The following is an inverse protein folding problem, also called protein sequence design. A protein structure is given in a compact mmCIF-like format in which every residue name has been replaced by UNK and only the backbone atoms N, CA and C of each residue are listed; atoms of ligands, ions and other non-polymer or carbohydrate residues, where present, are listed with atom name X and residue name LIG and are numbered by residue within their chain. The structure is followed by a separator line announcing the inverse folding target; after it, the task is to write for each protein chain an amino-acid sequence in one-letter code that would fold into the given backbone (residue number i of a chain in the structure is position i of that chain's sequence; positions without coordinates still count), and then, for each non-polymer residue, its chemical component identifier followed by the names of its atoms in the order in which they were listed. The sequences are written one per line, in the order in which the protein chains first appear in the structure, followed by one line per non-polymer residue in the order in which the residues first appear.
data_IF_528688927861
#
_entry.id   IF_528688927861
#
_cell.length_a   1.000
_cell.length_b   1.000
_cell.length_c   1.000
_cell.angle_alpha   90.00
_cell.angle_beta   90.00
_cell.angle_gamma   90.00
#
_symmetry.space_group_name_H-M   'P 1'
#
loop_
_entity.id
_entity.type
_entity.pdbx_description
1 polymer ?
#
# COMPACT_ATOMS: atom_id res chain seq x y z
N UNK A 1 30.07 -32.08 17.14
CA UNK A 1 29.07 -32.19 16.79
C UNK A 1 27.95 -31.14 16.43
N UNK A 2 27.72 -30.73 15.27
CA UNK A 2 27.49 -29.46 14.76
C UNK A 2 25.99 -30.05 13.92
N UNK A 3 25.26 -29.49 14.13
CA UNK A 3 23.51 -29.24 13.10
C UNK A 3 23.46 -28.28 12.34
N UNK A 4 23.65 -27.93 11.45
CA UNK A 4 23.33 -26.86 10.73
C UNK A 4 21.31 -27.56 10.58
N UNK A 5 20.75 -26.41 10.87
CA UNK A 5 19.36 -27.24 10.54
C UNK A 5 18.76 -25.58 9.01
N UNK A 6 18.67 -26.86 8.50
CA UNK A 6 18.46 -25.76 7.16
C UNK A 6 16.72 -25.79 6.99
N UNK A 7 15.76 -24.34 7.22
CA UNK A 7 14.46 -24.58 7.15
C UNK A 7 13.93 -24.45 5.66
N UNK A 8 13.85 -24.81 4.43
CA UNK A 8 13.51 -24.34 3.41
C UNK A 8 12.07 -25.17 3.30
N UNK A 9 10.81 -23.98 3.21
CA UNK A 9 9.31 -24.29 3.10
C UNK A 9 9.44 -25.27 1.34
N UNK A 10 8.76 -26.33 1.67
CA UNK A 10 8.34 -26.81 0.84
C UNK A 10 7.06 -26.91 0.54
N UNK A 11 6.66 -26.60 -0.94
CA UNK A 11 5.07 -26.06 -1.41
C UNK A 11 5.04 -27.11 -2.89
N UNK A 12 4.11 -28.56 -2.22
CA UNK A 12 3.14 -29.77 -3.02
C UNK A 12 3.02 -29.58 -4.35
N UNK A 13 3.91 -29.89 -5.21
CA UNK A 13 2.82 -30.32 -7.10
C UNK A 13 2.31 -31.02 -6.98
N UNK A 14 0.82 -30.67 -7.24
CA UNK A 14 -0.33 -31.69 -7.58
C UNK A 14 -0.33 -31.64 -9.58
N UNK A 15 -0.36 -33.07 -9.88
CA UNK A 15 -0.51 -33.39 -11.64
C UNK A 15 -1.73 -33.25 -11.92
N UNK A 16 -1.68 -32.74 -13.17
CA UNK A 16 -2.54 -32.70 -14.49
C UNK A 16 -3.35 -33.72 -14.85
N UNK A 17 -4.17 -34.28 -14.97
CA UNK A 17 -5.23 -35.47 -15.68
C UNK A 17 -4.86 -34.61 -17.68
N UNK A 18 -4.72 -35.65 -18.00
CA UNK A 18 -4.56 -35.26 -19.67
C UNK A 18 -5.83 -35.90 -20.28
N UNK A 19 -7.17 -35.35 -20.85
CA UNK A 19 -7.83 -35.47 -22.16
C UNK A 19 -7.83 -34.45 -22.62
N UNK A 20 -8.32 -34.29 -24.58
CA UNK A 20 -8.32 -35.38 -25.59
C UNK A 20 -8.49 -34.71 -26.64
N UNK A 21 -7.74 -34.92 -27.85
CA UNK A 21 -8.33 -33.96 -28.78
C UNK A 21 -8.80 -34.91 -30.01
N UNK A 22 -9.23 -34.31 -31.46
CA UNK A 22 -10.70 -33.98 -31.84
C UNK A 22 -11.03 -34.68 -32.81
N UNK A 23 -12.28 -34.65 -33.74
CA UNK A 23 -12.64 -34.72 -35.29
C UNK A 23 -13.97 -34.07 -35.61
N UNK A 24 -13.62 -33.37 -36.72
CA UNK A 24 -14.15 -33.02 -37.83
C UNK A 24 -15.94 -32.87 -37.93
N UNK A 25 -15.91 -31.84 -38.35
CA UNK A 25 -16.83 -31.76 -39.60
C UNK A 25 -17.29 -30.38 -39.90
N UNK A 26 -16.91 -30.54 -41.28
CA UNK A 26 -17.22 -29.02 -42.29
C UNK A 26 -18.43 -29.64 -42.69
N UNK A 27 -19.94 -28.71 -42.56
CA UNK A 27 -20.70 -28.26 -44.21
C UNK A 27 -20.72 -27.39 -44.31
N UNK A 28 -21.02 -26.65 -45.35
CA UNK A 28 -21.04 -25.65 -46.41
C UNK A 28 -22.64 -25.49 -46.70
N UNK A 29 -22.99 -23.95 -47.52
CA UNK A 29 -24.13 -24.58 -47.49
C UNK A 29 -25.87 -23.75 -47.30
N UNK A 30 -26.28 -22.70 -47.45
CA UNK A 30 -26.52 -22.04 -48.63
C UNK A 30 -26.48 -19.94 -48.59
N UNK A 31 -26.27 -19.30 -49.81
CA UNK A 31 -26.99 -18.06 -49.35
C UNK A 31 -27.96 -17.98 -50.34
N UNK A 32 -28.85 -17.47 -49.51
CA UNK A 32 -30.32 -16.40 -50.57
C UNK A 32 -30.29 -15.80 -49.99
N UNK A 33 -30.58 -14.47 -51.34
CA UNK A 33 -30.09 -13.23 -51.12
C UNK A 33 -32.09 -12.88 -51.48
N UNK A 34 -32.46 -12.24 -50.22
CA UNK A 34 -33.51 -11.68 -50.31
C UNK A 34 -33.52 -10.26 -50.24
N UNK A 35 -33.87 -9.75 -51.56
CA UNK A 35 -34.22 -8.36 -51.40
C UNK A 35 -35.93 -7.75 -51.00
N UNK A 36 -35.54 -7.12 -49.70
CA UNK A 36 -36.41 -6.72 -49.42
C UNK A 36 -36.33 -5.17 -48.64
N UNK A 37 -37.32 -4.34 -49.35
CA UNK A 37 -37.03 -2.77 -48.93
C UNK A 37 -37.00 -2.35 -47.63
N UNK A 38 -36.16 -2.33 -46.97
CA UNK A 38 -36.53 -1.64 -45.66
C UNK A 38 -36.93 -0.26 -45.79
N UNK A 39 -37.78 0.01 -44.96
CA UNK A 39 -38.36 1.50 -44.53
C UNK A 39 -37.23 2.16 -44.08
N UNK A 40 -37.23 3.61 -44.43
CA UNK A 40 -36.33 4.32 -43.74
C UNK A 40 -36.26 4.47 -42.11
N UNK A 41 -35.02 4.25 -42.01
CA UNK A 41 -34.65 4.04 -39.86
C UNK A 41 -35.01 5.52 -39.57
N UNK A 42 -35.09 5.67 -38.35
CA UNK A 42 -35.97 6.94 -37.52
C UNK A 42 -34.45 7.39 -37.33
N UNK A 43 -34.32 9.43 -37.50
CA UNK A 43 -32.80 9.97 -37.32
C UNK A 43 -32.08 9.14 -35.94
N UNK A 44 -30.99 9.02 -36.21
CA UNK A 44 -30.18 8.75 -35.04
C UNK A 44 -30.84 9.61 -33.92
N UNK A 45 -30.94 9.80 -32.69
CA UNK A 45 -30.83 10.95 -31.34
C UNK A 45 -29.58 11.37 -31.78
N UNK A 46 -29.16 13.09 -31.74
CA UNK A 46 -28.14 13.16 -31.78
C UNK A 46 -26.90 12.98 -30.98
N UNK A 47 -26.13 12.75 -31.47
CA UNK A 47 -24.84 12.39 -30.95
C UNK A 47 -24.17 13.30 -29.89
N UNK A 48 -24.58 13.59 -28.66
CA UNK A 48 -24.43 14.57 -27.76
C UNK A 48 -22.91 13.84 -27.55
N UNK A 49 -22.02 15.15 -28.12
CA UNK A 49 -20.60 15.18 -28.04
C UNK A 49 -20.80 15.56 -26.49
N UNK A 50 -20.44 14.89 -25.02
CA UNK A 50 -20.42 15.01 -24.43
C UNK A 50 -18.59 15.57 -24.33
N UNK A 51 -18.30 16.49 -24.37
CA UNK A 51 -17.05 17.00 -24.23
C UNK A 51 -16.45 16.79 -22.39
N UNK A 52 -16.29 15.49 -21.95
CA UNK A 52 -16.73 15.10 -20.79
C UNK A 52 -15.44 15.41 -19.97
N UNK A 53 -15.77 16.61 -19.39
CA UNK A 53 -14.86 17.27 -17.68
C UNK A 53 -14.83 15.61 -17.09
N UNK A 54 -13.58 15.92 -15.59
CA UNK A 54 -13.86 15.37 -14.71
C UNK A 54 -14.98 14.66 -14.38
N UNK A 55 -15.23 13.69 -13.36
CA UNK A 55 -16.37 12.89 -12.59
C UNK A 55 -16.45 13.70 -11.41
N UNK A 56 -17.41 14.45 -10.94
CA UNK A 56 -17.10 14.74 -9.37
C UNK A 56 -18.03 14.31 -8.32
N UNK A 57 -17.52 14.14 -7.43
CA UNK A 57 -18.06 13.40 -6.04
C UNK A 57 -18.36 14.35 -4.59
N UNK A 58 -18.96 14.59 -4.26
CA UNK A 58 -19.61 15.56 -3.15
C UNK A 58 -19.81 14.57 -1.83
N UNK A 59 -20.08 15.20 -0.93
CA UNK A 59 -20.14 14.27 0.17
C UNK A 59 -21.16 13.70 0.21
N UNK A 60 -22.23 12.38 0.23
CA UNK A 60 -22.98 11.56 0.32
C UNK A 60 -23.22 10.89 -1.31
N UNK A 61 -22.52 11.39 -1.77
CA UNK A 61 -22.58 10.38 -3.37
C UNK A 61 -21.32 8.92 -3.14
N UNK A 62 -21.52 8.63 -3.88
CA UNK A 62 -20.88 7.48 -4.01
C UNK A 62 -19.57 7.32 -4.86
N UNK A 63 -18.33 7.06 -4.27
CA UNK A 63 -16.95 7.24 -5.03
C UNK A 63 -17.03 6.02 -6.16
N UNK A 64 -17.42 5.08 -5.63
CA UNK A 64 -16.99 3.84 -6.35
C UNK A 64 -17.59 4.09 -7.67
N UNK A 65 -19.28 4.05 -7.57
CA UNK A 65 -19.70 4.23 -9.29
C UNK A 65 -19.06 5.55 -9.59
N UNK A 66 -18.48 6.40 -8.90
CA UNK A 66 -17.85 7.23 -9.55
C UNK A 66 -16.75 6.46 -10.78
N UNK A 67 -15.57 5.92 -10.06
CA UNK A 67 -14.91 5.44 -10.55
C UNK A 67 -15.25 4.50 -11.86
N UNK A 68 -16.21 3.77 -11.22
CA UNK A 68 -17.10 2.75 -12.04
C UNK A 68 -17.30 3.43 -13.82
N UNK A 69 -17.80 4.47 -13.64
CA UNK A 69 -18.12 5.22 -14.72
C UNK A 69 -17.25 6.15 -15.28
N UNK A 70 -16.15 6.32 -14.79
CA UNK A 70 -14.49 6.65 -15.10
C UNK A 70 -13.76 5.89 -16.25
N UNK A 71 -14.07 4.11 -15.74
CA UNK A 71 -13.19 3.11 -16.00
C UNK A 71 -14.35 2.92 -17.37
N UNK A 72 -15.30 3.23 -17.59
CA UNK A 72 -15.97 3.08 -18.75
C UNK A 72 -16.02 3.96 -19.73
N UNK A 73 -15.76 5.35 -18.81
CA UNK A 73 -15.36 6.14 -20.58
C UNK A 73 -14.20 6.27 -21.28
N UNK A 74 -14.19 6.64 -23.00
CA UNK A 74 -13.37 6.61 -23.62
C UNK A 74 -12.73 7.65 -23.84
N UNK A 75 -13.25 8.86 -22.67
CA UNK A 75 -12.18 10.47 -23.17
C UNK A 75 -11.70 10.34 -21.55
N UNK A 76 -12.04 11.71 -20.62
CA UNK A 76 -11.77 11.53 -19.13
C UNK A 76 -11.96 10.69 -18.20
N UNK A 77 -10.74 10.42 -17.38
CA UNK A 77 -11.01 9.12 -16.43
C UNK A 77 -10.48 9.76 -15.18
N UNK A 78 -10.66 11.05 -15.18
CA UNK A 78 -10.52 11.53 -13.87
C UNK A 78 -11.88 11.79 -12.47
N UNK A 79 -11.43 11.14 -11.39
CA UNK A 79 -12.54 11.31 -10.92
C UNK A 79 -11.92 12.25 -9.28
N UNK A 80 -12.74 13.52 -9.27
CA UNK A 80 -12.40 14.37 -8.42
C UNK A 80 -13.78 14.56 -7.41
N UNK A 81 -12.91 13.98 -6.23
CA UNK A 81 -13.47 14.01 -4.87
C UNK A 81 -13.38 14.97 -3.94
N UNK A 82 -14.52 15.73 -3.44
CA UNK A 82 -14.95 17.46 -3.03
C UNK A 82 -14.78 16.94 -1.33
N UNK A 83 -13.98 17.60 -0.68
CA UNK A 83 -13.71 17.74 0.87
C UNK A 83 -14.53 17.57 1.59
N UNK A 84 -14.71 16.40 2.56
CA UNK A 84 -15.62 15.61 3.74
C UNK A 84 -14.90 14.61 3.46
N UNK A 85 -15.52 13.58 4.90
CA UNK A 85 -15.69 12.59 5.30
C UNK A 85 -16.26 11.32 4.22
N UNK A 86 -15.69 10.49 3.57
CA UNK A 86 -16.78 9.18 3.27
C UNK A 86 -15.91 7.80 3.69
N UNK A 87 -16.97 7.21 3.76
CA UNK A 87 -16.88 5.92 4.50
C UNK A 87 -17.90 4.71 3.66
N UNK A 88 -17.48 3.41 4.18
CA UNK A 88 -18.68 2.06 3.70
C UNK A 88 -20.23 2.59 4.09
N UNK A 89 -20.84 2.09 3.30
CA UNK A 89 -22.38 1.73 3.90
C UNK A 89 -22.51 0.32 4.09
N UNK A 90 -21.88 -0.61 3.67
CA UNK A 90 -21.26 -1.86 3.95
C UNK A 90 -20.93 -2.85 4.33
N UNK A 91 -20.60 -3.77 5.19
CA UNK A 91 -19.68 -4.72 5.40
C UNK A 91 -19.21 -5.07 4.40
N UNK A 92 -17.79 -5.49 4.01
CA UNK A 92 -17.08 -5.83 3.11
C UNK A 92 -15.83 -6.13 2.88
N UNK A 93 -14.71 -6.77 1.83
CA UNK A 93 -13.77 -6.44 1.80
C UNK A 93 -12.92 -5.39 1.69
N UNK A 94 -13.22 -4.59 0.92
CA UNK A 94 -12.80 -3.02 0.67
C UNK A 94 -13.96 -2.05 0.99
N UNK A 95 -13.25 -0.88 1.01
CA UNK A 95 -14.48 0.24 1.01
C UNK A 95 -14.16 0.40 -0.57
N UNK A 96 -13.13 1.16 -1.36
CA UNK A 96 -12.45 1.76 -2.40
C UNK A 96 -12.29 0.11 -3.53
N UNK A 97 -12.25 0.13 -4.35
CA UNK A 97 -11.73 -1.50 -4.86
C UNK A 97 -11.23 -0.88 -6.65
N UNK A 98 -9.84 -0.75 -7.10
CA UNK A 98 -9.85 -0.99 -8.23
C UNK A 98 -9.10 -2.34 -8.79
N UNK A 99 -9.65 -2.29 -9.82
CA UNK A 99 -9.35 -3.60 -10.66
C UNK A 99 -8.47 -3.24 -12.07
N UNK A 100 -8.27 -4.26 -13.52
CA UNK A 100 -7.64 -3.62 -14.52
C UNK A 100 -8.80 -2.85 -15.29
N UNK A 101 -10.14 -2.93 -15.51
CA UNK A 101 -11.22 -2.01 -15.76
C UNK A 101 -11.12 -0.52 -15.45
N UNK A 102 -10.25 -0.30 -14.22
CA UNK A 102 -9.88 1.00 -13.83
C UNK A 102 -8.48 1.57 -14.30
N UNK A 103 -7.87 0.82 -14.77
CA UNK A 103 -6.28 0.93 -14.94
C UNK A 103 -6.48 2.80 -15.94
N UNK A 104 -5.26 3.67 -15.51
CA UNK A 104 -5.87 4.87 -16.04
C UNK A 104 -6.53 6.06 -15.63
N UNK A 105 -7.32 5.25 -14.21
CA UNK A 105 -8.43 5.92 -13.57
C UNK A 105 -7.45 7.06 -12.43
N UNK A 106 -7.20 8.52 -12.47
CA UNK A 106 -6.94 9.16 -11.66
C UNK A 106 -8.58 9.82 -10.62
N UNK A 107 -7.70 9.29 -9.66
CA UNK A 107 -8.47 9.52 -8.69
C UNK A 107 -7.54 10.59 -8.16
N UNK A 108 -8.55 12.33 -7.71
CA UNK A 108 -8.14 13.15 -7.04
C UNK A 108 -8.40 13.47 -6.02
N UNK A 109 -8.28 14.32 -4.76
CA UNK A 109 -9.25 15.07 -3.56
C UNK A 109 -8.82 16.78 -4.05
N UNK A 110 -10.05 17.26 -4.26
CA UNK A 110 -10.22 18.46 -4.03
C UNK A 110 -10.51 19.10 -2.77
N UNK A 111 -9.66 19.43 -1.38
CA UNK A 111 -9.68 19.89 -0.46
C UNK A 111 -9.55 18.80 0.45
N UNK A 112 -9.68 18.60 1.87
CA UNK A 112 -9.71 17.94 3.13
C UNK A 112 -10.88 16.29 2.83
N UNK A 113 -9.96 15.36 1.89
CA UNK A 113 -10.87 14.14 1.98
C UNK A 113 -10.26 12.72 2.79
N UNK A 114 -11.07 12.88 3.40
CA UNK A 114 -11.06 11.55 4.46
C UNK A 114 -11.62 10.34 3.50
N UNK A 115 -10.78 9.07 4.27
CA UNK A 115 -11.49 8.45 3.28
C UNK A 115 -11.68 7.25 4.87
N UNK A 116 -12.76 6.52 5.38
CA UNK A 116 -12.74 5.71 6.72
C UNK A 116 -13.11 5.12 6.31
N UNK A 117 -12.91 3.75 7.04
CA UNK A 117 -13.07 2.22 6.98
C UNK A 117 -14.04 2.14 8.15
N UNK A 118 -14.76 2.87 8.57
CA UNK A 118 -15.74 3.48 9.42
C UNK A 118 -17.08 3.69 8.44
N UNK A 119 -17.87 3.17 9.36
CA UNK A 119 -19.80 3.58 8.30
C UNK A 119 -19.91 4.90 8.64
N UNK A 120 -21.03 5.43 7.84
CA UNK A 120 -20.80 6.55 7.53
C UNK A 120 -22.67 6.96 8.07
N UNK A 121 -23.06 5.98 9.09
CA UNK A 121 -24.19 6.12 9.73
C UNK A 121 -24.38 7.32 11.12
N UNK A 122 -25.20 7.76 11.60
CA UNK A 122 -25.21 8.47 11.85
C UNK A 122 -24.12 8.70 13.17
N UNK A 123 -23.47 9.49 12.93
CA UNK A 123 -21.99 10.39 13.30
C UNK A 123 -22.21 9.90 15.04
N UNK A 124 -21.27 9.26 15.69
CA UNK A 124 -20.65 9.17 16.93
C UNK A 124 -19.26 8.99 16.68
N UNK A 125 -18.10 9.29 17.49
CA UNK A 125 -16.89 8.72 17.59
C UNK A 125 -16.81 7.54 18.67
N UNK A 126 -16.61 6.24 18.13
CA UNK A 126 -16.87 4.96 18.62
C UNK A 126 -17.12 3.89 17.67
N UNK A 127 -17.29 4.13 16.40
CA UNK A 127 -17.81 2.87 15.87
C UNK A 127 -16.80 2.15 14.81
N UNK A 128 -16.62 0.93 15.28
CA UNK A 128 -15.41 0.12 14.71
C UNK A 128 -15.46 0.21 13.04
N UNK A 129 -14.47 -0.34 12.05
CA UNK A 129 -14.68 -0.22 11.30
C UNK A 129 -15.24 -1.71 10.45
N UNK A 130 -15.79 -1.23 9.34
CA UNK A 130 -16.54 -2.68 8.63
C UNK A 130 -16.34 -3.20 7.76
N UNK A 131 -14.50 -2.57 6.96
CA UNK A 131 -14.07 -2.89 5.62
C UNK A 131 -12.66 -3.32 6.31
N UNK A 132 -11.96 -4.66 5.61
CA UNK A 132 -10.62 -4.89 5.87
C UNK A 132 -9.65 -3.85 5.58
N UNK A 133 -10.05 -3.55 3.83
CA UNK A 133 -9.30 -2.21 3.29
C UNK A 133 -10.51 -1.05 2.84
N UNK A 134 -9.36 -0.04 3.61
CA UNK A 134 -9.84 1.43 2.62
C UNK A 134 -9.84 1.41 1.29
N UNK A 135 -8.79 1.27 0.73
CA UNK A 135 -7.74 0.79 -0.75
C UNK A 135 -7.81 -0.12 -1.02
N UNK A 136 -8.28 -1.30 -2.05
CA UNK A 136 -8.12 -2.37 -2.68
C UNK A 136 -7.18 -1.99 -4.11
N UNK A 137 -6.26 -2.38 -4.42
CA UNK A 137 -5.70 -2.08 -5.85
C UNK A 137 -4.97 -3.56 -6.01
N UNK A 138 -6.14 -3.88 -6.96
CA UNK A 138 -6.54 -5.48 -7.39
C UNK A 138 -5.18 -5.78 -8.93
N UNK A 139 -5.00 -6.40 -9.14
CA UNK A 139 -4.60 -7.20 -10.71
C UNK A 139 -5.23 -6.33 -11.47
N UNK A 140 -4.21 -5.90 -12.59
CA UNK A 140 -4.19 -4.88 -13.85
C UNK A 140 -4.09 -3.94 -14.06
N UNK A 141 -3.78 -3.02 -12.51
CA UNK A 141 -3.13 -1.59 -12.70
C UNK A 141 -1.74 -1.40 -12.83
N UNK A 142 -1.56 -0.26 -13.90
CA UNK A 142 -0.32 0.31 -14.42
C UNK A 142 -0.07 1.60 -13.53
N UNK A 143 1.14 2.08 -13.53
CA UNK A 143 1.85 3.31 -13.29
C UNK A 143 0.77 4.44 -13.72
N UNK A 144 -0.50 4.18 -14.38
CA UNK A 144 -1.45 5.41 -15.34
C UNK A 144 -2.78 5.25 -14.05
N UNK A 145 -2.82 4.39 -13.10
CA UNK A 145 -3.79 4.76 -12.23
C UNK A 145 -3.13 5.45 -11.31
N UNK A 146 -3.36 6.57 -10.47
CA UNK A 146 -3.21 7.45 -9.79
C UNK A 146 -4.30 7.70 -8.45
N UNK A 147 -3.65 7.83 -7.23
CA UNK A 147 -4.20 7.64 -6.37
C UNK A 147 -3.70 9.67 -4.99
N UNK A 148 -4.68 10.95 -4.92
CA UNK A 148 -3.86 12.11 -4.96
C UNK A 148 -4.52 12.67 -3.97
N UNK A 149 -3.72 13.19 -2.96
CA UNK A 149 -4.37 13.92 -1.86
C UNK A 149 -5.12 13.65 -0.88
N UNK A 150 -5.35 12.21 -0.70
CA UNK A 150 -6.96 11.86 0.21
C UNK A 150 -5.96 11.29 1.78
N UNK A 151 -6.60 12.08 2.66
CA UNK A 151 -6.02 10.93 4.34
C UNK A 151 -7.12 9.48 4.32
N UNK A 152 -6.39 8.53 4.63
CA UNK A 152 -6.76 6.91 4.83
C UNK A 152 -6.91 6.52 6.13
N UNK A 153 -8.03 6.27 6.91
CA UNK A 153 -7.82 6.41 8.73
C UNK A 153 -8.93 5.05 8.93
N UNK A 154 -8.79 4.72 9.94
CA UNK A 154 -9.39 3.85 11.09
C UNK A 154 -9.81 2.52 10.79
N UNK A 155 -9.15 1.59 9.98
CA UNK A 155 -9.07 0.41 10.29
C UNK A 155 -9.22 0.10 11.69
N UNK A 156 -9.39 -1.01 12.15
CA UNK A 156 -8.97 -1.73 13.43
C UNK A 156 -8.83 -3.19 13.60
N UNK A 157 -8.22 -3.73 12.58
CA UNK A 157 -8.25 -4.82 11.79
C UNK A 157 -9.57 -6.20 11.78
N UNK A 158 -10.60 -5.30 11.83
CA UNK A 158 -11.47 -6.03 10.83
C UNK A 158 -11.17 -6.69 9.93
N UNK A 159 -11.90 -8.06 9.73
CA UNK A 159 -11.69 -9.00 8.88
C UNK A 159 -13.45 -9.65 8.07
N UNK A 160 -13.17 -9.70 6.85
CA UNK A 160 -14.48 -10.28 6.21
C UNK A 160 -13.76 -10.91 5.08
N UNK A 161 -14.57 -12.50 4.56
CA UNK A 161 -13.91 -12.97 3.59
C UNK A 161 -14.70 -12.82 2.65
N UNK A 162 -15.79 -12.35 2.76
CA UNK A 162 -16.99 -12.23 2.10
C UNK A 162 -17.04 -11.27 1.14
N UNK A 163 -17.76 -11.27 -0.23
CA UNK A 163 -17.95 -9.37 -0.86
C UNK A 163 -16.72 -9.22 -1.53
N UNK A 164 -15.60 -10.45 -2.09
CA UNK A 164 -14.39 -9.77 -2.97
C UNK A 164 -14.76 -9.91 -4.11
N UNK A 165 -14.43 -8.54 -5.03
CA UNK A 165 -14.71 -8.41 -6.68
C UNK A 165 -14.70 -9.57 -7.18
N UNK A 166 -15.36 -9.70 -8.26
CA UNK A 166 -15.26 -11.29 -9.51
C UNK A 166 -13.78 -10.88 -10.28
N UNK A 167 -13.87 -9.66 -10.19
CA UNK A 167 -12.20 -9.20 -10.85
C UNK A 167 -10.80 -9.28 -10.61
N UNK A 168 -10.94 -9.31 -8.66
CA UNK A 168 -9.92 -10.19 -7.70
C UNK A 168 -9.39 -11.05 -8.06
N UNK A 169 -10.43 -11.79 -9.25
CA UNK A 169 -9.95 -13.39 -9.74
C UNK A 169 -8.47 -13.62 -10.84
N UNK A 170 -8.09 -14.06 -10.89
CA UNK A 170 -6.55 -14.72 -11.83
C UNK A 170 -7.28 -15.28 -13.42
N UNK A 171 -8.20 -14.19 -13.80
CA UNK A 171 -8.91 -14.72 -14.97
C UNK A 171 -7.54 -14.25 -16.21
N UNK A 172 -7.30 -12.95 -15.83
CA UNK A 172 -6.11 -12.11 -16.83
C UNK A 172 -4.89 -13.45 -15.79
N UNK A 173 -4.60 -13.53 -14.69
CA UNK A 173 -3.52 -14.80 -13.73
C UNK A 173 -3.48 -15.48 -13.38
N UNK A 174 -3.71 -16.63 -13.88
CA UNK A 174 -4.13 -18.05 -13.65
C UNK A 174 -3.30 -18.58 -11.98
N UNK A 175 -2.23 -17.83 -12.09
CA UNK A 175 -1.15 -18.41 -11.13
C UNK A 175 -1.27 -17.49 -9.41
N UNK A 176 -2.43 -16.37 -9.81
CA UNK A 176 -2.70 -15.50 -8.44
C UNK A 176 -3.27 -16.37 -7.62
N UNK A 177 -2.95 -16.48 -6.11
CA UNK A 177 -3.57 -17.22 -5.05
C UNK A 177 -3.67 -16.48 -3.94
N UNK A 178 -4.93 -16.53 -3.68
CA UNK A 178 -5.82 -15.85 -2.42
C UNK A 178 -5.13 -17.13 -1.35
N UNK A 179 -4.19 -16.23 -0.20
CA UNK A 179 -4.06 -16.50 0.67
C UNK A 179 -4.79 -16.11 2.07
N UNK A 180 -4.24 -16.42 3.06
CA UNK A 180 -4.48 -16.35 4.44
C UNK A 180 -3.91 -14.24 4.63
N UNK A 181 -3.07 -13.87 4.12
CA UNK A 181 -2.30 -12.39 3.59
C UNK A 181 -3.36 -11.68 2.88
N UNK A 182 -3.98 -12.32 1.85
CA UNK A 182 -4.75 -11.50 1.07
C UNK A 182 -5.87 -10.89 1.76
N UNK A 183 -6.49 -11.38 3.01
CA UNK A 183 -7.43 -10.86 3.81
C UNK A 183 -7.14 -9.97 5.29
N UNK A 184 -5.89 -10.65 6.03
CA UNK A 184 -5.25 -10.21 6.77
C UNK A 184 -4.77 -9.25 6.67
N UNK A 185 -3.93 -8.56 5.45
CA UNK A 185 -2.62 -7.44 5.44
C UNK A 185 -3.59 -6.35 4.71
N UNK A 186 -3.07 -4.86 4.94
CA UNK A 186 -3.05 -3.95 4.63
C UNK A 186 -4.32 -3.03 5.12
N UNK A 187 -4.53 -2.71 6.11
CA UNK A 187 -5.45 -1.68 6.73
C UNK A 187 -5.51 -0.51 5.69
N UNK A 188 -4.85 0.20 5.72
CA UNK A 188 -5.12 1.62 4.70
C UNK A 188 -5.26 1.09 3.47
N UNK A 189 -4.54 0.31 2.82
CA UNK A 189 -4.13 -0.37 1.68
C UNK A 189 -3.80 -1.63 1.20
N UNK A 190 -4.31 -2.27 0.66
CA UNK A 190 -3.86 -3.56 0.04
C UNK A 190 -3.26 -3.61 -1.96
N UNK A 191 -2.41 -3.55 -1.79
CA UNK A 191 -2.27 -4.35 -3.37
C UNK A 191 -2.27 -5.64 -3.68
N UNK A 192 -2.38 -6.23 -4.63
CA UNK A 192 -2.26 -7.71 -5.22
C UNK A 192 -2.57 -7.75 -6.65
N UNK A 193 -1.14 -8.88 -6.77
CA UNK A 193 -1.30 -9.11 -8.33
C UNK A 193 -0.38 -7.92 -9.10
N UNK A 194 -0.16 -7.96 -10.23
CA UNK A 194 0.08 -7.06 -11.27
C UNK A 194 -0.49 -5.76 -11.49
N UNK A 195 -0.20 -4.76 -10.19
CA UNK A 195 -0.29 -3.65 -9.75
C UNK A 195 0.66 -2.71 -9.41
N UNK A 196 0.69 -1.69 -10.20
CA UNK A 196 1.97 -0.57 -9.90
C UNK A 196 1.35 0.89 -10.09
N UNK A 197 0.21 1.06 -9.21
CA UNK A 197 -0.36 2.41 -9.44
C UNK A 197 0.60 3.29 -8.72
N UNK A 198 0.12 4.85 -8.82
CA UNK A 198 1.09 6.19 -8.32
C UNK A 198 -0.08 6.60 -7.22
N UNK A 199 0.85 6.91 -5.88
CA UNK A 199 0.00 7.44 -4.36
C UNK A 199 1.20 8.55 -4.98
N UNK A 200 0.17 9.73 -4.78
CA UNK A 200 0.82 11.03 -4.75
C UNK A 200 -0.43 11.68 -3.31
N UNK A 201 0.94 12.49 -2.02
CA UNK A 201 0.48 12.94 -1.24
C UNK A 201 -0.73 12.44 -0.34
N UNK A 202 -0.36 11.14 -0.10
CA UNK A 202 -1.68 10.31 0.59
C UNK A 202 -1.47 10.70 2.24
N UNK A 203 -2.12 10.34 2.58
CA UNK A 203 -1.91 10.47 4.51
C UNK A 203 -2.51 8.98 4.88
N UNK A 204 -1.79 7.96 5.08
CA UNK A 204 -2.06 6.48 5.96
C UNK A 204 -1.95 6.86 7.26
N UNK A 205 -2.83 6.95 8.10
CA UNK A 205 -2.91 7.49 9.28
C UNK A 205 -3.83 6.65 10.79
N UNK A 206 -3.20 6.81 11.26
CA UNK A 206 -4.16 5.48 12.50
C UNK A 206 -4.84 4.41 12.04
N UNK A 207 -4.48 3.41 11.29
CA UNK A 207 -4.52 1.96 10.48
C UNK A 207 -4.25 1.45 11.56
N UNK A 208 -5.08 0.37 11.99
CA UNK A 208 -4.67 -1.09 12.61
C UNK A 208 -5.11 -2.14 11.56
N UNK A 209 -4.20 -3.40 11.48
CA UNK A 209 -4.80 -4.00 10.62
C UNK A 209 -4.34 -5.80 11.52
N UNK A 210 -5.12 -6.62 10.79
CA UNK A 210 -5.13 -7.96 11.85
C UNK A 210 -3.84 -8.64 11.52
N UNK A 211 -2.82 -8.03 10.49
CA UNK A 211 -1.53 -9.18 10.69
C UNK A 211 -0.70 -8.33 9.98
N UNK A 212 -0.36 -7.65 8.95
CA UNK A 212 0.69 -6.95 8.22
C UNK A 212 0.24 -5.87 7.79
N UNK A 213 1.42 -4.90 7.09
CA UNK A 213 0.73 -3.78 6.60
C UNK A 213 -0.20 -2.73 7.07
N UNK A 214 0.03 -2.37 8.25
CA UNK A 214 -1.07 -1.37 8.91
C UNK A 214 -1.50 -0.33 8.10
N UNK A 215 -0.04 0.79 7.72
CA UNK A 215 -0.47 1.45 6.66
C UNK A 215 -1.13 1.30 5.47
N UNK A 216 -0.10 0.10 4.90
CA UNK A 216 0.24 -0.27 3.55
C UNK A 216 0.83 -2.01 3.32
N UNK A 217 0.13 -2.99 2.57
CA UNK A 217 0.99 -4.12 2.68
C UNK A 217 1.18 -4.27 1.05
N UNK A 218 1.73 -4.47 0.09
CA UNK A 218 1.97 -4.48 -1.16
C UNK A 218 2.34 -5.68 -2.21
N UNK A 219 1.88 -6.45 -2.84
CA UNK A 219 2.16 -7.84 -3.04
C UNK A 219 2.09 -8.12 -4.61
N UNK A 220 3.02 -7.81 -5.36
CA UNK A 220 3.17 -8.45 -6.49
C UNK A 220 3.10 -9.38 -7.39
N UNK A 221 3.22 -10.36 -6.65
CA UNK A 221 3.30 -12.10 -6.80
C UNK A 221 4.13 -12.09 -7.69
N UNK A 222 5.47 -11.90 -8.15
CA UNK A 222 6.33 -11.32 -8.65
C UNK A 222 6.41 -10.73 -9.99
N UNK A 223 5.39 -10.07 -10.52
CA UNK A 223 5.35 -8.93 -11.19
C UNK A 223 5.41 -8.05 -10.82
N UNK A 224 7.15 -8.15 -10.68
CA UNK A 224 7.78 -6.02 -10.38
C UNK A 224 8.35 -5.45 -11.68
N UNK A 225 8.58 -5.93 -12.84
CA UNK A 225 8.89 -5.44 -13.92
C UNK A 225 8.58 -3.67 -13.50
N UNK A 226 7.46 -3.41 -13.49
CA UNK A 226 6.65 -1.36 -12.93
C UNK A 226 7.11 -1.46 -10.87
N UNK A 227 7.67 -0.54 -10.66
CA UNK A 227 7.52 -0.26 -9.15
C UNK A 227 6.29 0.29 -8.97
N UNK A 228 5.76 0.16 -7.79
CA UNK A 228 4.65 0.79 -6.73
C UNK A 228 5.12 2.15 -6.98
N UNK A 229 4.66 3.22 -6.44
CA UNK A 229 5.18 4.44 -6.08
C UNK A 229 4.42 5.39 -5.26
N UNK A 230 5.17 5.44 -4.07
CA UNK A 230 4.64 6.14 -3.16
C UNK A 230 5.58 7.87 -2.69
N UNK A 231 4.78 8.71 -3.30
CA UNK A 231 5.60 9.90 -3.30
C UNK A 231 4.67 11.10 -2.92
N UNK A 232 5.76 12.19 -1.80
CA UNK A 232 5.12 12.87 -0.87
C UNK A 232 4.32 12.09 0.15
N UNK A 233 4.24 11.08 0.80
CA UNK A 233 3.15 10.26 1.64
C UNK A 233 3.36 10.77 2.69
N UNK A 234 2.70 10.68 4.21
CA UNK A 234 2.66 10.45 5.19
C UNK A 234 2.35 9.23 5.75
N UNK A 235 3.09 8.55 5.90
CA UNK A 235 2.33 7.39 7.26
C UNK A 235 2.49 7.60 8.77
N UNK A 236 1.76 8.00 9.59
CA UNK A 236 1.66 8.62 10.86
C UNK A 236 0.46 7.47 12.11
N UNK A 237 0.99 6.58 12.89
CA UNK A 237 0.59 6.05 13.52
C UNK A 237 0.18 4.93 13.18
N UNK A 238 0.59 4.24 11.96
CA UNK A 238 -0.06 3.15 11.78
C UNK A 238 0.59 1.62 12.40
N UNK A 239 -0.50 0.80 12.68
CA UNK A 239 0.25 -0.23 13.68
C UNK A 239 -0.03 -1.41 12.87
N UNK A 240 0.50 -2.58 13.19
CA UNK A 240 0.57 -4.13 13.00
C UNK A 240 1.08 -5.25 14.07
N UNK A 241 0.37 -6.30 14.46
CA UNK A 241 0.69 -7.17 15.13
C UNK A 241 2.23 -8.11 14.09
N UNK A 242 2.00 -7.86 13.26
CA UNK A 242 3.31 -7.93 12.59
C UNK A 242 4.17 -7.34 11.72
N UNK A 243 4.70 -7.60 10.75
CA UNK A 243 5.07 -6.78 9.84
C UNK A 243 5.08 -5.45 9.17
N UNK A 244 6.08 -4.64 8.96
CA UNK A 244 6.21 -3.48 7.98
C UNK A 244 4.77 -2.47 8.40
N UNK A 245 4.51 -1.67 9.81
CA UNK A 245 3.57 -1.24 10.01
C UNK A 245 3.23 0.24 9.33
N UNK A 246 3.82 0.52 8.71
CA UNK A 246 3.87 1.38 7.69
C UNK A 246 3.38 1.14 6.14
N UNK A 247 4.78 0.06 5.86
CA UNK A 247 4.31 -0.58 4.35
C UNK A 247 5.01 -1.84 4.66
N UNK A 248 4.53 -3.11 4.14
CA UNK A 248 4.96 -4.47 4.49
C UNK A 248 5.43 -4.58 2.83
N UNK A 249 6.48 -5.17 2.29
CA UNK A 249 6.78 -5.45 1.02
C UNK A 249 7.06 -6.42 0.64
N UNK A 250 6.23 -7.40 0.48
CA UNK A 250 6.25 -9.00 0.00
C UNK A 250 7.33 -9.39 -0.91
N UNK A 251 7.73 -10.56 -1.27
CA UNK A 251 8.75 -11.20 -2.00
C UNK A 251 8.32 -10.74 -3.80
N UNK A 252 8.87 -10.30 -4.13
CA UNK A 252 9.12 -10.34 -5.94
C UNK A 252 8.11 -9.13 -5.84
N UNK A 253 8.18 -7.98 -5.11
CA UNK A 253 7.83 -6.66 -5.55
C UNK A 253 9.01 -5.36 -5.54
N UNK A 254 8.43 -4.70 -6.34
CA UNK A 254 8.90 -3.69 -6.67
C UNK A 254 7.94 -2.33 -6.13
N UNK A 255 9.17 -1.03 -5.38
CA UNK A 255 8.92 -0.38 -4.69
C UNK A 255 9.54 0.72 -4.90
N UNK A 256 8.99 1.88 -5.08
CA UNK A 256 9.39 3.32 -4.75
C UNK A 256 9.22 4.28 -4.29
N UNK A 257 9.88 4.65 -2.97
CA UNK A 257 9.26 5.60 -1.97
C UNK A 257 10.35 6.59 -2.15
N UNK A 258 9.83 7.87 -2.25
CA UNK A 258 9.89 9.16 -2.29
C UNK A 258 9.85 10.42 -1.33
N UNK A 259 10.46 10.77 -0.41
CA UNK A 259 9.98 12.03 -0.23
C UNK A 259 8.76 11.86 0.97
N UNK A 260 9.03 10.96 1.73
CA UNK A 260 7.90 10.47 2.68
C UNK A 260 8.48 10.33 3.92
N UNK A 261 7.42 11.03 4.87
CA UNK A 261 7.59 10.62 6.39
C UNK A 261 6.66 9.67 7.13
N UNK A 262 7.62 9.10 8.22
CA UNK A 262 6.89 8.21 8.42
C UNK A 262 7.49 7.95 10.01
N UNK A 263 6.08 7.83 10.76
CA UNK A 263 6.13 8.54 12.22
C UNK A 263 5.58 7.96 13.12
N UNK A 264 5.78 6.94 13.86
CA UNK A 264 5.13 6.79 15.11
C UNK A 264 4.06 5.22 14.90
N UNK A 265 5.28 4.47 13.60
CA UNK A 265 4.62 3.34 13.09
C UNK A 265 5.36 1.91 14.16
N UNK A 266 3.92 1.50 14.65
CA UNK A 266 4.18 0.05 15.43
C UNK A 266 3.77 -1.45 14.98
N UNK A 267 5.39 -1.74 14.65
CA UNK A 267 4.95 -2.95 14.33
C UNK A 267 5.23 -4.06 15.19
N UNK A 268 4.43 -5.11 15.15
CA UNK A 268 5.39 -6.65 15.59
C UNK A 268 4.77 -6.47 16.78
N UNK A 269 3.52 -5.77 17.54
CA UNK A 269 3.20 -6.22 18.53
C UNK A 269 2.02 -7.48 18.86
N UNK A 270 2.33 -8.03 19.96
CA UNK A 270 1.42 -9.49 20.23
C UNK A 270 1.78 -10.56 18.96
N UNK A 271 3.40 -10.15 18.91
CA UNK A 271 3.70 -11.98 18.31
C UNK A 271 3.45 -13.28 19.02
N UNK A 272 3.12 -12.97 20.22
CA UNK A 272 3.06 -14.65 21.13
C UNK A 272 1.43 -15.09 20.42
N UNK A 273 0.24 -14.56 20.26
CA UNK A 273 -0.92 -14.19 19.98
C UNK A 273 -0.67 -14.63 18.34
N UNK A 274 -0.12 -14.74 17.52
CA UNK A 274 0.39 -14.56 16.10
C UNK A 274 1.25 -16.41 16.19
N UNK A 275 1.79 -16.24 16.67
CA UNK A 275 2.98 -17.42 17.14
C UNK A 275 1.77 -18.47 17.21
N UNK A 276 0.94 -18.73 18.41
CA UNK A 276 -0.15 -19.18 18.81
C UNK A 276 -0.98 -19.24 17.83
N UNK A 277 -1.52 -18.47 16.97
CA UNK A 277 -3.02 -18.53 16.26
C UNK A 277 -2.50 -19.16 14.60
N UNK A 278 -1.29 -18.99 14.06
CA UNK A 278 -0.74 -19.17 13.17
C UNK A 278 0.16 -20.01 12.40
N UNK A 279 1.01 -19.98 13.58
CA UNK A 279 2.56 -20.70 13.53
C UNK A 279 3.53 -19.96 13.35
N UNK A 280 3.08 -18.28 13.31
CA UNK A 280 3.68 -17.63 12.05
C UNK A 280 4.76 -16.62 13.14
N UNK A 281 5.92 -16.25 13.43
CA UNK A 281 6.94 -15.95 13.64
C UNK A 281 7.93 -14.65 13.08
N UNK A 282 8.06 -13.90 13.22
CA UNK A 282 9.23 -12.99 12.49
C UNK A 282 9.92 -12.11 13.13
N UNK A 283 11.04 -12.26 13.16
CA UNK A 283 11.95 -10.69 13.80
C UNK A 283 11.62 -10.92 15.45
N UNK A 284 11.51 -12.18 15.96
CA UNK A 284 10.74 -12.28 17.51
C UNK A 284 11.68 -11.69 18.31
N UNK A 285 12.93 -11.08 18.36
CA UNK A 285 13.86 -10.70 18.93
C UNK A 285 13.86 -9.05 19.34
N UNK A 286 13.52 -8.41 17.79
CA UNK A 286 13.87 -7.43 17.95
C UNK A 286 12.64 -6.53 17.22
N UNK A 287 11.42 -6.96 16.93
CA UNK A 287 10.68 -6.55 16.03
C UNK A 287 10.98 -6.41 14.72
N UNK A 288 9.81 -5.69 14.12
CA UNK A 288 9.98 -5.45 12.53
C UNK A 288 9.62 -3.53 12.52
N UNK A 289 10.44 -3.14 11.34
CA UNK A 289 10.89 -1.72 10.84
C UNK A 289 8.92 -0.86 10.80
N UNK A 290 8.88 -0.20 10.48
CA UNK A 290 8.04 1.09 9.82
C UNK A 290 8.08 0.47 8.69
N UNK A 291 9.01 -0.40 7.63
CA UNK A 291 8.90 -0.84 6.61
C UNK A 291 9.83 -2.12 6.81
N UNK A 292 9.01 -3.01 6.35
CA UNK A 292 9.33 -4.60 6.02
C UNK A 292 9.62 -5.32 4.77
N UNK A 293 11.31 -5.42 4.17
CA UNK A 293 11.70 -5.79 3.33
C UNK A 293 11.52 -7.18 2.84
N UNK A 294 11.05 -7.93 2.03
CA UNK A 294 11.10 -9.26 2.04
C UNK A 294 12.22 -9.59 1.30
N UNK A 295 12.69 -11.05 1.05
CA UNK A 295 13.29 -11.52 0.10
C UNK A 295 12.84 -11.33 -1.34
N UNK A 296 14.01 -10.94 -2.40
CA UNK A 296 13.76 -10.32 -3.83
C UNK A 296 12.97 -9.17 -4.05
N UNK A 297 12.15 -8.78 -2.96
CA UNK A 297 11.50 -7.63 -3.03
C UNK A 297 12.86 -6.59 -3.26
N UNK A 298 12.38 -5.60 -4.00
CA UNK A 298 13.16 -4.66 -4.69
C UNK A 298 13.00 -2.85 -4.04
N UNK A 299 13.72 -2.72 -3.80
CA UNK A 299 13.36 -0.91 -2.63
C UNK A 299 14.36 -0.39 -3.42
N UNK A 300 13.62 1.45 -3.56
CA UNK A 300 14.45 2.41 -4.02
C UNK A 300 13.73 3.13 -2.76
N UNK A 301 14.56 4.11 -1.77
CA UNK A 301 13.59 4.68 -0.90
C UNK A 301 14.78 6.09 -0.86
N UNK A 302 14.18 7.26 -0.97
CA UNK A 302 15.05 8.57 -1.00
C UNK A 302 14.03 9.42 -0.13
N UNK A 303 15.08 10.20 0.42
CA UNK A 303 15.17 11.49 0.72
C UNK A 303 13.68 11.30 1.85
N UNK A 304 13.67 10.82 2.83
CA UNK A 304 12.67 10.45 3.16
C UNK A 304 13.14 10.50 5.08
N UNK A 305 12.43 10.53 5.76
CA UNK A 305 12.48 10.46 6.96
C UNK A 305 11.62 9.63 8.15
N UNK A 306 12.46 8.64 9.14
CA UNK A 306 12.22 8.13 9.78
C UNK A 306 12.40 8.31 11.60
N UNK A 307 10.62 8.71 12.00
CA UNK A 307 11.19 9.40 13.65
C UNK A 307 10.26 8.54 14.56
N UNK A 308 10.54 8.14 15.82
CA UNK A 308 9.84 8.19 16.75
C UNK A 308 8.88 6.53 16.50
N UNK A 309 9.22 5.74 15.63
CA UNK A 309 8.66 4.36 15.30
C UNK A 309 9.38 3.26 15.95
N UNK A 310 8.80 2.07 16.07
CA UNK A 310 8.97 0.94 16.40
C UNK A 310 10.69 0.66 16.57
N UNK A 311 10.81 0.53 15.02
CA UNK A 311 12.18 0.50 14.44
C UNK A 311 11.90 1.04 13.32
N UNK A 312 13.07 1.13 12.44
CA UNK A 312 13.25 2.04 10.85
C UNK A 312 12.88 1.25 10.37
N UNK A 313 13.94 0.51 9.60
CA UNK A 313 13.62 -0.50 8.21
C UNK A 313 14.48 -1.46 8.69
N UNK A 314 13.36 -3.11 8.31
CA UNK A 314 13.82 -4.12 7.97
C UNK A 314 14.27 -4.74 6.81
N UNK A 315 15.29 -5.21 6.07
CA UNK A 315 15.42 -5.11 4.58
C UNK A 315 16.53 -6.71 4.48
N UNK A 316 15.75 -7.37 4.07
CA UNK A 316 16.01 -9.18 3.80
C UNK A 316 16.32 -9.04 2.42
N UNK A 317 15.96 -7.73 0.90
CA UNK A 317 16.40 -7.95 0.06
C UNK A 317 17.96 -7.55 -0.30
N UNK A 318 18.26 -7.72 -1.24
CA UNK A 318 19.61 -7.63 -2.12
C UNK A 318 19.60 -6.35 -3.08
N UNK A 319 20.48 -5.50 -3.57
CA UNK A 319 20.64 -4.32 -3.81
C UNK A 319 19.89 -3.49 -3.31
N UNK A 320 19.10 -2.67 -2.68
CA UNK A 320 17.87 -2.27 -2.48
C UNK A 320 18.45 -1.12 -2.12
N UNK A 321 18.32 0.03 -2.54
CA UNK A 321 18.42 1.47 -2.69
C UNK A 321 18.43 2.43 -1.48
N UNK A 322 18.91 3.37 -0.92
CA UNK A 322 18.39 3.74 0.11
C UNK A 322 19.48 4.96 0.06
N UNK A 323 18.58 5.84 -0.07
CA UNK A 323 19.52 7.45 0.05
C UNK A 323 19.17 8.58 0.39
N UNK A 324 19.95 9.41 0.59
CA UNK A 324 19.38 10.62 1.34
C UNK A 324 18.29 10.51 2.53
N UNK A 325 18.44 9.53 3.21
CA UNK A 325 17.22 9.11 4.25
C UNK A 325 17.64 10.17 5.50
N UNK A 326 16.88 9.78 6.64
CA UNK A 326 17.11 10.52 8.19
C UNK A 326 16.22 9.49 8.67
N UNK A 327 17.21 8.67 10.01
CA UNK A 327 16.44 7.64 10.71
C UNK A 327 16.89 8.07 12.28
N UNK A 328 15.78 8.58 13.03
CA UNK A 328 16.32 9.32 14.33
C UNK A 328 15.38 8.89 15.44
N UNK A 329 15.70 7.85 16.25
CA UNK A 329 14.84 7.75 17.80
C UNK A 329 13.75 6.87 17.19
N UNK A 330 13.93 6.02 16.45
CA UNK A 330 12.76 4.85 16.18
C UNK A 330 13.37 3.79 17.23
N UNK A 331 12.42 3.79 18.14
CA UNK A 331 12.65 3.50 19.40
C UNK A 331 11.43 2.95 20.57
N UNK A 332 10.26 3.45 19.65
CA UNK A 332 8.80 2.74 20.38
C UNK A 332 9.21 1.53 20.79
N UNK A 333 8.96 1.30 22.03
CA UNK A 333 9.03 0.15 22.55
C UNK A 333 7.89 -0.66 23.49
N UNK A 334 7.65 -1.31 23.88
CA UNK A 334 6.66 -2.18 24.95
C UNK A 334 7.52 -3.10 25.64
N UNK A 335 8.17 -3.04 25.41
CA UNK A 335 8.90 -4.30 26.36
C UNK A 335 8.77 -5.99 26.11
N UNK A 336 8.23 -6.30 24.85
CA UNK A 336 7.67 -7.37 24.61
C UNK A 336 8.70 -8.12 24.13
N UNK A 337 9.48 -7.09 23.22
CA UNK A 337 10.95 -7.50 22.87
C UNK A 337 12.17 -7.81 23.48
N UNK A 338 12.93 -9.01 23.68
CA UNK A 338 14.29 -8.98 24.24
C UNK A 338 15.54 -8.11 24.23
N UNK A 339 15.54 -7.90 22.82
CA UNK A 339 16.69 -7.51 22.67
C UNK A 339 16.69 -5.99 21.83
N UNK A 340 15.94 -5.16 22.17
CA UNK A 340 15.93 -3.66 22.04
C UNK A 340 15.66 -3.48 20.33
N UNK A 341 14.99 -1.77 20.59
CA UNK A 341 14.42 -1.52 19.11
C UNK A 341 15.58 -1.29 18.09
N UNK A 342 15.65 -0.93 17.01
CA UNK A 342 17.01 -0.37 16.10
C UNK A 342 16.53 0.57 15.30
N UNK A 343 17.41 1.58 14.64
CA UNK A 343 16.99 2.34 13.21
C UNK A 343 17.07 1.33 11.62
N UNK A 344 18.41 0.25 11.31
CA UNK A 344 18.18 -0.48 10.52
C UNK A 344 18.62 -1.84 10.68
N UNK A 345 18.18 -2.89 10.04
CA UNK A 345 18.45 -4.14 9.93
C UNK A 345 18.63 -4.84 8.54
N UNK A 346 19.65 -4.09 8.12
CA UNK A 346 19.72 -4.66 6.57
C UNK A 346 20.43 -5.25 6.52
N UNK A 347 20.33 -6.29 5.56
CA UNK A 347 21.21 -7.59 5.18
C UNK A 347 22.21 -7.26 4.30
N UNK A 348 21.83 -6.92 3.27
CA UNK A 348 22.89 -6.15 2.48
C UNK A 348 22.69 -4.67 1.97
N UNK A 349 23.36 -3.93 2.68
CA UNK A 349 23.52 -2.53 2.86
C UNK A 349 24.41 -1.52 1.21
N UNK A 350 24.60 -2.10 0.36
CA UNK A 350 25.59 -2.05 -0.32
C UNK A 350 25.05 -0.56 -1.28
N UNK A 351 23.55 -0.32 -1.14
CA UNK A 351 23.13 0.52 -1.89
C UNK A 351 22.51 2.08 -0.93
N UNK A 352 22.70 1.45 0.78
CA UNK A 352 22.68 2.77 1.70
C UNK A 352 23.77 3.91 1.89
N UNK A 353 23.12 4.83 1.32
CA UNK A 353 24.16 5.89 0.82
C UNK A 353 23.38 7.83 1.64
N UNK A 354 24.71 8.32 2.28
CA UNK A 354 24.14 9.50 2.17
C UNK A 354 22.93 9.97 3.51
N UNK A 355 23.13 8.40 4.32
CA UNK A 355 21.87 8.80 5.43
C UNK A 355 22.21 9.25 6.30
N UNK A 356 21.42 9.85 7.47
CA UNK A 356 21.71 10.23 8.53
C UNK A 356 20.74 9.43 9.91
N UNK A 357 21.84 8.62 10.44
CA UNK A 357 21.25 7.49 10.98
C UNK A 357 21.75 7.48 12.61
N UNK A 358 20.54 8.00 13.61
CA UNK A 358 20.34 8.02 15.01
C UNK A 358 19.15 7.65 15.62
N UNK A 359 20.28 6.66 16.67
CA UNK A 359 19.56 6.08 17.71
C UNK A 359 20.39 4.51 18.87
N UNK A 360 19.96 4.51 19.60
CA UNK A 360 20.61 3.69 20.04
C UNK A 360 20.97 2.59 19.73
N UNK A 361 20.85 1.75 18.54
CA UNK A 361 21.43 0.80 17.71
C UNK A 361 21.28 1.08 16.06
N UNK A 362 21.86 1.87 15.75
CA UNK A 362 21.74 2.47 14.84
C UNK A 362 21.73 1.70 12.99
N UNK A 363 22.75 0.58 13.32
CA UNK A 363 22.90 -0.62 12.53
C UNK A 363 22.94 -1.86 12.57
N UNK A 364 22.14 -2.60 13.26
CA UNK A 364 21.66 -4.11 13.61
C UNK A 364 22.77 -4.84 13.21
N UNK A 365 23.41 -5.22 12.18
CA UNK A 365 23.56 -6.16 11.36
C UNK A 365 25.25 -5.42 11.01
N UNK A 366 25.03 -4.39 11.37
CA UNK A 366 26.99 -3.89 11.01
C UNK A 366 26.87 -4.24 9.72
N UNK A 367 26.52 -3.71 8.65
CA UNK A 367 26.45 -3.80 7.07
C UNK A 367 26.43 -2.38 6.48
N UNK A 368 26.55 -1.75 6.98
CA UNK A 368 26.38 -0.26 6.63
C UNK A 368 27.40 0.63 6.81
N UNK A 369 27.95 0.85 5.72
CA UNK A 369 29.03 1.76 5.49
C UNK A 369 28.95 3.08 6.14
N UNK A 370 29.96 3.25 7.33
CA UNK A 370 30.35 4.39 7.74
C UNK A 370 31.12 5.58 7.04
N UNK A 371 31.85 5.56 5.88
CA UNK A 371 32.26 6.46 5.74
C UNK A 371 30.84 6.89 4.45
N UNK A 372 30.28 5.87 4.25
CA UNK A 372 29.28 6.35 3.27
C UNK A 372 27.90 7.40 3.86
N UNK A 373 27.50 7.38 5.16
CA UNK A 373 26.69 7.45 5.70
C UNK A 373 27.31 8.42 6.94
N UNK A 374 26.03 9.07 7.86
CA UNK A 374 26.90 9.34 8.97
C UNK A 374 25.82 9.28 10.31
N UNK A 375 26.37 8.30 11.55
CA UNK A 375 26.17 8.00 12.33
C UNK A 375 26.13 8.98 13.73
N UNK A 376 26.99 10.10 14.00
CA UNK A 376 27.88 10.91 14.87
C UNK A 376 27.14 12.78 14.37
N UNK A 377 26.42 12.43 13.32
CA UNK A 377 26.11 14.07 13.07
C UNK A 377 25.10 15.18 14.09
N UNK A 378 25.41 15.98 14.41
CA UNK A 378 24.07 16.69 15.06
C UNK A 378 22.51 16.44 15.57
N UNK A 379 22.01 16.65 16.16
CA UNK A 379 20.84 16.72 16.48
C UNK A 379 20.21 17.50 14.96
N UNK A 380 19.31 16.81 14.21
CA UNK A 380 17.99 17.52 13.63
C UNK A 380 17.56 18.79 13.81
N UNK A 381 16.93 18.65 14.98
CA UNK A 381 16.94 19.86 15.92
C UNK A 381 14.66 20.38 14.97
N UNK A 382 14.05 19.19 14.56
CA UNK A 382 12.90 19.05 14.07
C UNK A 382 11.75 19.98 14.11
N UNK A 383 11.03 20.96 12.91
CA UNK A 383 10.10 21.78 13.61
C UNK A 383 9.09 20.96 13.81
N UNK A 384 7.91 22.06 13.76
CA UNK A 384 6.51 20.97 13.86
C UNK A 384 5.38 20.03 13.08
N UNK A 385 6.59 20.08 11.69
CA UNK A 385 6.27 19.73 10.58
C UNK A 385 7.30 18.16 10.35
N UNK A 386 8.38 17.69 11.42
CA UNK A 386 9.54 17.19 10.88
C UNK A 386 10.48 17.36 9.91
N UNK A 387 10.38 18.62 9.83
CA UNK A 387 11.46 19.32 8.72
C UNK A 387 13.05 19.56 9.36
N UNK A 388 14.29 18.62 9.36
CA UNK A 388 15.39 19.50 10.34
C UNK A 388 15.54 20.77 9.69
N UNK A 389 15.63 21.56 10.82
CA UNK A 389 16.68 23.21 10.83
C UNK A 389 17.72 23.10 10.97
N UNK A 390 18.57 22.25 11.48
CA UNK A 390 20.06 21.73 11.50
C UNK A 390 20.52 22.05 10.12
N UNK A 391 21.71 22.76 9.46
CA UNK A 391 22.04 22.86 8.10
C UNK A 391 22.84 21.57 7.46
N UNK A 392 23.21 21.05 7.98
CA UNK A 392 23.70 19.62 7.82
C UNK A 392 22.17 19.03 7.03
N UNK A 393 21.85 18.60 7.57
CA UNK A 393 20.72 17.64 7.14
C UNK A 393 19.91 18.88 5.31
N UNK A 394 19.74 19.73 4.70
CA UNK A 394 19.26 20.51 4.13
C UNK A 394 18.94 19.86 2.86
N UNK A 395 19.53 18.98 2.46
CA UNK A 395 19.21 18.25 0.95
C UNK A 395 18.79 16.88 1.54
N UNK A 396 18.48 16.57 2.75
CA UNK A 396 17.81 14.94 2.97
C UNK A 396 16.66 14.84 3.68
N UNK A 397 16.07 13.71 3.96
CA UNK A 397 14.97 13.34 4.90
C UNK A 397 13.80 14.15 3.63
N UNK A 398 12.47 13.71 4.70
CA UNK A 398 11.02 14.55 4.11
C UNK A 398 10.95 16.24 4.15
N UNK A 399 10.35 16.45 2.98
CA UNK A 399 10.09 17.93 3.03
C UNK A 399 8.40 18.44 2.55
N UNK A 400 7.84 18.80 3.50
CA UNK A 400 6.20 18.79 2.95
C UNK A 400 5.64 19.78 2.38
N UNK A 401 5.22 19.31 1.24
CA UNK A 401 4.41 20.06 -0.05
C UNK A 401 3.08 21.04 0.74
N UNK A 402 2.61 22.00 0.05
CA UNK A 402 1.31 22.73 0.78
C UNK A 402 0.20 22.16 1.04
N UNK A 403 -0.06 22.21 2.45
CA UNK A 403 -0.80 21.02 3.02
C UNK A 403 -0.68 20.16 3.97
N UNK A 404 0.83 19.83 4.00
CA UNK A 404 1.09 18.11 4.10
C UNK A 404 1.35 18.96 5.96
N UNK A 405 1.75 20.14 5.94
CA UNK A 405 2.30 20.88 7.58
C UNK A 405 1.42 20.63 8.56
N UNK A 406 0.20 21.30 7.81
CA UNK A 406 -1.34 21.22 8.89
C UNK A 406 -1.51 19.99 9.18
N UNK A 407 -1.48 19.21 8.50
CA UNK A 407 -1.92 17.29 8.42
C UNK A 407 -1.49 16.57 9.53
N UNK A 408 0.14 17.48 9.43
CA UNK A 408 1.26 16.64 10.30
C UNK A 408 0.80 17.24 11.91
N UNK A 409 0.39 18.90 11.90
CA UNK A 409 0.26 19.36 13.36
C UNK A 409 -1.44 18.83 13.57
N UNK A 410 -2.24 18.79 12.92
CA UNK A 410 -3.41 18.26 13.00
C UNK A 410 -3.55 17.17 14.00
N UNK A 411 -2.67 15.80 13.15
CA UNK A 411 -2.55 14.73 13.96
C UNK A 411 -1.58 14.31 15.38
N UNK A 412 -0.79 15.25 14.74
CA UNK A 412 0.14 15.47 16.43
C UNK A 412 -0.66 15.93 17.53
N UNK A 413 -1.84 17.17 17.32
CA UNK A 413 -2.66 17.47 18.17
C UNK A 413 -3.36 16.48 18.98
N UNK A 414 -3.50 15.73 18.41
CA UNK A 414 -4.76 13.64 18.65
C UNK A 414 -4.08 13.22 19.16
N UNK A 415 -2.20 13.04 19.50
CA UNK A 415 -1.63 12.35 20.09
C UNK A 415 -2.03 12.10 21.54
N UNK A 416 -1.99 11.26 22.00
CA UNK A 416 -1.89 11.46 23.52
C UNK A 416 -0.36 11.80 24.28
#
# INVERSE_FOLDING_TARGET
MTGRVNSGMLFAKGTPLVTGIPRFAVLAVMILVGTGCQPAAPPAPPKVQQTEGPFHVYPGDDIQRALDKAAAATGNRTVIVHEGTYGPRLRGFAFLSLTAPHDGVQLIADGDVTLSARPMLKSGPGEAAIVNHILYCGDGLTNRTLIQGFRLTGTDGFVCQERVPEESYGERTPSLRKGLFFFLDGGGLKLFGQSAPVFEQVTFVDNLTSLCGGGANVDQQGFNDEPIRFQNCLFLGNDCPGTGAAIDILEGTSVVVDNCLFVRNISNFGMDNLLAKFGLSYNSEHGSGAITVFANAKLKLTRSTFVDNWNGIDDRGTGNVIVGCIFRNNDQWDQSRPKGPYELDITDASGVKGCFIHGPVPDLQQTIDRTENRFDAPDPDFDESWVPRHPDYADVGFRPLKGQAEEIRRWRQLQP
#
